data_IF_358167775574
#
_entry.id   IF_358167775574
#
_cell.length_a   1.000
_cell.length_b   1.000
_cell.length_c   1.000
_cell.angle_alpha   90.00
_cell.angle_beta   90.00
_cell.angle_gamma   90.00
#
_symmetry.space_group_name_H-M   'P 1'
#
loop_
_entity.id
_entity.type
_entity.pdbx_description
1 polymer ?
#
# COMPACT_ATOMS: atom_id res chain seq x y z
N UNK A 1 13.46 -8.78 11.31
CA UNK A 1 12.45 -7.26 11.72
C UNK A 1 12.11 -6.21 10.25
N UNK A 2 11.99 -5.91 9.58
CA UNK A 2 12.74 -4.71 8.57
C UNK A 2 12.08 -3.53 9.55
N UNK A 3 12.96 -2.54 9.54
CA UNK A 3 12.66 -0.93 10.01
C UNK A 3 11.91 0.01 9.39
N UNK A 4 11.09 0.67 9.67
CA UNK A 4 9.79 0.99 9.10
C UNK A 4 9.30 2.72 9.58
N UNK A 5 8.64 2.86 8.30
CA UNK A 5 7.88 4.25 9.03
C UNK A 5 6.35 4.49 8.53
N UNK A 6 5.44 5.31 9.01
CA UNK A 6 4.42 5.88 8.31
C UNK A 6 4.29 6.96 8.78
N UNK A 7 4.04 7.37 7.44
CA UNK A 7 3.79 8.92 7.02
C UNK A 7 2.30 9.24 7.19
N UNK A 8 1.95 10.16 7.89
CA UNK A 8 0.33 10.78 7.68
C UNK A 8 0.14 11.90 7.01
N UNK A 9 -0.03 12.78 5.61
CA UNK A 9 -0.42 13.41 4.95
C UNK A 9 -1.94 14.01 5.47
N UNK A 10 -1.75 15.61 5.99
CA UNK A 10 -2.98 16.36 5.61
C UNK A 10 -3.57 16.85 4.76
N UNK A 11 -4.16 16.87 3.24
CA UNK A 11 -4.22 17.49 2.32
C UNK A 11 -5.11 19.01 2.53
N UNK A 12 -4.12 20.01 2.57
CA UNK A 12 -4.74 21.65 2.63
C UNK A 12 -5.63 22.16 1.75
N UNK A 13 -5.93 21.21 0.59
CA UNK A 13 -6.91 21.70 -0.31
C UNK A 13 -7.61 20.28 -1.37
N UNK A 14 -8.23 20.76 -2.24
CA UNK A 14 -8.41 19.51 -3.09
C UNK A 14 -7.30 18.46 -3.13
N UNK A 15 -7.49 17.35 -3.69
CA UNK A 15 -6.07 16.57 -3.60
C UNK A 15 -6.95 15.27 -5.20
N UNK A 16 -6.48 15.08 -6.15
CA UNK A 16 -6.43 14.30 -7.03
C UNK A 16 -5.18 13.41 -6.76
N UNK A 17 -6.04 11.70 -6.99
CA UNK A 17 -5.56 10.79 -8.03
C UNK A 17 -6.20 10.14 -9.43
N UNK A 18 -5.62 10.66 -10.58
CA UNK A 18 -6.15 10.10 -11.40
C UNK A 18 -6.59 8.80 -11.96
N UNK A 19 -7.11 8.19 -12.40
CA UNK A 19 -7.38 6.56 -12.91
C UNK A 19 -6.51 6.72 -14.22
N UNK A 20 -5.67 5.78 -14.47
CA UNK A 20 -5.26 5.28 -15.77
C UNK A 20 -6.13 5.64 -16.98
N UNK A 21 -7.25 5.91 -17.41
CA UNK A 21 -7.74 5.45 -18.35
C UNK A 21 -7.78 7.28 -18.67
N UNK A 22 -7.33 8.39 -17.63
CA UNK A 22 -7.39 9.49 -18.13
C UNK A 22 -7.93 10.41 -17.87
N UNK A 23 -9.51 9.95 -17.35
CA UNK A 23 -10.59 10.61 -17.18
C UNK A 23 -10.69 11.42 -16.12
N UNK A 24 -10.74 12.99 -16.61
CA UNK A 24 -10.76 13.91 -15.13
C UNK A 24 -12.21 13.84 -14.94
N UNK A 25 -13.12 13.45 -14.82
CA UNK A 25 -14.18 13.60 -14.20
C UNK A 25 -14.51 12.19 -13.10
N UNK A 26 -13.39 11.51 -13.00
CA UNK A 26 -12.66 10.68 -12.12
C UNK A 26 -11.84 10.46 -11.39
N UNK A 27 -11.36 9.88 -10.35
CA UNK A 27 -10.54 10.16 -9.08
C UNK A 27 -10.39 8.50 -8.71
N UNK A 28 -9.40 8.19 -8.74
CA UNK A 28 -8.55 6.76 -8.08
C UNK A 28 -8.43 7.08 -6.42
N UNK A 29 -9.35 6.67 -5.23
CA UNK A 29 -9.33 7.06 -3.81
C UNK A 29 -7.98 6.40 -3.63
N UNK A 30 -7.06 5.70 -4.33
CA UNK A 30 -6.12 4.99 -3.69
C UNK A 30 -4.86 6.02 -4.42
N UNK A 31 -3.68 6.25 -3.94
CA UNK A 31 -2.69 7.02 -4.43
C UNK A 31 -1.44 5.56 -4.18
N UNK A 32 -1.47 5.25 -5.67
CA UNK A 32 -0.66 3.54 -5.69
C UNK A 32 0.94 4.14 -5.24
N UNK A 33 1.47 3.00 -5.12
CA UNK A 33 2.72 2.89 -4.66
C UNK A 33 3.81 3.16 -5.75
N UNK A 34 3.51 3.28 -7.16
CA UNK A 34 4.18 3.03 -8.50
C UNK A 34 4.21 5.01 -8.42
N UNK A 35 2.93 5.60 -7.89
CA UNK A 35 3.28 6.81 -8.39
C UNK A 35 3.79 7.78 -7.07
N UNK A 36 3.52 7.21 -5.98
CA UNK A 36 4.00 7.95 -4.82
C UNK A 36 5.90 7.72 -4.82
N UNK A 37 6.46 6.23 -5.32
CA UNK A 37 7.69 6.32 -5.67
C UNK A 37 7.89 7.49 -6.65
N UNK A 38 7.46 7.33 -8.38
CA UNK A 38 7.58 8.49 -8.45
C UNK A 38 8.01 9.80 -8.51
N UNK A 39 6.90 9.85 -7.89
CA UNK A 39 6.85 11.44 -6.33
C UNK A 39 7.76 11.73 -6.01
N UNK A 40 8.25 10.71 -4.85
CA UNK A 40 9.46 10.58 -3.94
C UNK A 40 10.79 11.13 -4.96
N UNK A 41 10.74 9.52 -6.18
CA UNK A 41 11.75 10.12 -6.76
C UNK A 41 12.49 11.76 -7.36
N UNK A 42 11.26 11.92 -7.81
CA UNK A 42 11.25 13.66 -7.72
C UNK A 42 11.67 14.67 -7.31
N UNK A 43 11.36 14.29 -6.21
CA UNK A 43 11.42 15.07 -4.82
C UNK A 43 13.09 14.73 -4.62
N UNK A 44 13.69 13.91 -4.66
CA UNK A 44 15.16 13.10 -4.50
C UNK A 44 15.30 13.96 -5.20
N UNK A 45 15.43 13.77 -6.53
CA UNK A 45 16.14 15.00 -7.48
C UNK A 45 16.14 16.28 -7.51
N UNK A 46 15.28 16.91 -6.94
CA UNK A 46 15.15 18.08 -6.22
C UNK A 46 15.96 18.85 -5.04
N UNK A 47 16.37 17.20 -4.35
CA UNK A 47 17.24 17.53 -2.95
C UNK A 47 18.48 16.92 -3.53
N UNK A 48 18.57 16.88 -4.70
CA UNK A 48 20.21 16.38 -5.51
C UNK A 48 20.89 15.43 -4.98
N UNK A 49 20.18 14.36 -4.32
CA UNK A 49 20.43 12.59 -4.37
C UNK A 49 19.74 11.73 -5.48
N UNK A 50 19.36 12.16 -6.42
CA UNK A 50 18.75 11.27 -7.35
C UNK A 50 19.19 10.33 -7.86
N UNK A 51 21.03 10.33 -8.15
CA UNK A 51 21.21 8.60 -8.77
C UNK A 51 21.77 7.79 -7.34
N UNK A 52 22.00 8.80 -6.43
CA UNK A 52 22.13 7.91 -4.81
C UNK A 52 20.93 6.70 -4.81
N UNK A 53 19.67 7.61 -4.97
CA UNK A 53 18.36 7.10 -4.88
C UNK A 53 18.25 5.93 -5.74
N UNK A 54 18.03 5.99 -6.92
CA UNK A 54 18.07 4.94 -8.37
C UNK A 54 19.00 3.84 -7.77
N UNK A 55 19.77 3.95 -7.74
CA UNK A 55 21.12 3.12 -6.92
C UNK A 55 20.91 2.15 -6.28
N UNK A 56 20.42 2.97 -5.21
CA UNK A 56 19.61 1.78 -3.53
C UNK A 56 18.29 1.38 -3.96
N UNK A 57 17.67 1.64 -5.12
CA UNK A 57 16.23 1.41 -5.66
C UNK A 57 16.15 0.59 -6.52
N UNK A 58 15.85 1.05 -7.82
CA UNK A 58 15.61 0.20 -9.09
C UNK A 58 16.79 -0.59 -9.85
N UNK A 59 17.96 0.25 -9.31
CA UNK A 59 19.33 -0.32 -10.17
C UNK A 59 20.08 -1.37 -9.13
N UNK A 60 19.42 -1.28 -7.79
CA UNK A 60 19.97 -2.71 -7.08
C UNK A 60 19.60 -4.13 -7.17
N UNK A 61 20.64 -5.15 -7.48
CA UNK A 61 19.75 -6.32 -8.02
C UNK A 61 19.79 -7.29 -6.65
N UNK A 62 20.17 -6.75 -5.40
CA UNK A 62 19.52 -7.13 -4.18
C UNK A 62 18.40 -6.82 -3.97
N UNK A 63 17.43 -6.39 -4.40
CA UNK A 63 16.11 -5.32 -4.12
C UNK A 63 16.33 -4.29 -3.96
N UNK A 64 15.20 -3.13 -3.39
CA UNK A 64 15.19 -1.84 -2.96
C UNK A 64 15.32 -1.89 -1.91
N UNK A 65 16.40 -0.69 -1.62
CA UNK A 65 16.56 -0.60 -0.10
C UNK A 65 15.55 0.30 0.77
N UNK A 66 14.31 0.82 0.18
CA UNK A 66 13.18 1.71 0.59
C UNK A 66 11.98 1.01 -0.38
N UNK A 67 10.97 0.75 0.26
CA UNK A 67 9.77 0.85 -0.85
C UNK A 67 8.38 1.05 0.42
N UNK A 68 7.74 1.40 -1.06
CA UNK A 68 6.33 2.23 -0.20
C UNK A 68 5.27 1.01 -0.30
N UNK A 69 4.32 1.36 0.40
CA UNK A 69 2.82 0.97 0.45
C UNK A 69 2.28 2.52 -0.28
N UNK A 70 0.94 1.39 -0.97
CA UNK A 70 0.16 2.88 -1.36
C UNK A 70 -0.44 3.87 -0.10
N UNK A 71 -1.07 4.69 -0.93
CA UNK A 71 -1.32 5.90 0.23
C UNK A 71 -3.10 5.57 0.58
N UNK A 72 -2.99 5.02 2.09
CA UNK A 72 -4.76 5.23 1.94
C UNK A 72 -5.37 5.74 3.36
N UNK A 73 -6.80 6.43 3.28
CA UNK A 73 -7.06 6.94 3.92
C UNK A 73 -6.73 6.47 5.51
N UNK A 74 -7.11 7.83 6.27
CA UNK A 74 -7.35 8.09 7.28
C UNK A 74 -8.63 9.31 8.01
N UNK A 75 -9.06 8.99 8.80
CA UNK A 75 -9.60 9.69 9.91
C UNK A 75 -9.25 9.83 11.37
N UNK A 76 -8.90 10.80 11.79
CA UNK A 76 -8.60 11.18 13.42
C UNK A 76 -7.39 9.96 13.88
N UNK A 77 -7.40 8.86 14.51
CA UNK A 77 -6.31 8.25 15.06
C UNK A 77 -6.19 6.63 14.02
N UNK A 78 -8.08 6.73 13.61
CA UNK A 78 -7.95 5.11 12.49
C UNK A 78 -7.43 5.38 11.00
N UNK A 79 -6.39 4.61 10.87
CA UNK A 79 -6.07 3.94 9.39
C UNK A 79 -6.96 2.87 8.92
N UNK A 80 -7.22 3.46 7.54
CA UNK A 80 -8.33 2.53 6.96
C UNK A 80 -7.32 1.99 5.60
N UNK A 81 -7.32 0.26 5.11
CA UNK A 81 -6.63 -0.25 4.52
C UNK A 81 -6.85 -0.93 3.79
N UNK A 82 -6.56 -1.53 2.32
CA UNK A 82 -7.29 -2.30 1.75
C UNK A 82 -7.02 -3.83 2.57
N UNK A 83 -8.20 -4.17 2.67
CA UNK A 83 -7.99 -6.29 3.24
C UNK A 83 -7.49 -7.04 2.34
N UNK A 84 -7.25 -7.57 3.10
CA UNK A 84 -6.73 -8.99 2.49
C UNK A 84 -7.96 -9.81 1.63
N UNK A 85 -7.68 -10.26 0.61
CA UNK A 85 -9.09 -10.84 0.19
C UNK A 85 -9.39 -12.39 0.08
N UNK A 86 -8.39 -12.66 0.84
CA UNK A 86 -8.61 -14.28 1.47
C UNK A 86 -9.60 -14.14 3.00
N UNK A 87 -9.45 -12.81 3.33
CA UNK A 87 -10.39 -13.15 4.81
C UNK A 87 -11.36 -11.83 4.61
N UNK A 88 -11.78 -10.75 3.29
CA UNK A 88 -12.60 -9.74 3.02
C UNK A 88 -12.99 -9.85 2.05
N UNK A 89 -14.45 -10.40 1.81
CA UNK A 89 -15.86 -9.55 3.03
C UNK A 89 -15.43 -11.34 3.88
N UNK A 90 -15.78 -10.51 5.18
CA UNK A 90 -16.28 -11.57 6.48
C UNK A 90 -17.02 -13.06 6.41
N UNK A 91 -16.14 -14.20 6.44
CA UNK A 91 -16.80 -15.38 6.25
C UNK A 91 -18.20 -15.87 7.54
N UNK A 92 -19.60 -16.01 7.45
CA UNK A 92 -19.88 -16.26 8.16
C UNK A 92 -21.28 -15.30 9.06
N UNK A 93 -21.52 -14.43 7.49
CA UNK A 93 -22.58 -13.61 7.88
C UNK A 93 -23.46 -14.19 7.90
N UNK A 94 -24.93 -13.45 7.90
CA UNK A 94 -26.14 -14.00 7.43
C UNK A 94 -26.06 -13.99 6.03
N UNK A 95 -26.98 -14.96 5.53
CA UNK A 95 -26.69 -15.32 3.60
C UNK A 95 -27.07 -13.70 2.82
N UNK A 96 -26.25 -13.74 2.08
CA UNK A 96 -25.78 -12.41 1.36
C UNK A 96 -27.42 -11.69 0.68
N UNK A 97 -28.24 -12.21 0.45
CA UNK A 97 -29.53 -11.44 0.69
C UNK A 97 -30.14 -11.25 1.97
N UNK A 98 -29.62 -11.88 2.88
CA UNK A 98 -30.14 -11.18 4.29
C UNK A 98 -29.21 -10.17 4.62
N UNK A 99 -28.14 -10.26 4.43
CA UNK A 99 -27.21 -8.59 4.81
C UNK A 99 -27.50 -7.67 4.91
N UNK A 100 -27.86 -6.38 5.65
CA UNK A 100 -27.95 -5.25 5.48
C UNK A 100 -27.22 -4.56 4.81
N UNK A 101 -25.85 -5.31 5.26
CA UNK A 101 -24.24 -4.14 5.11
C UNK A 101 -23.47 -4.82 3.81
N UNK A 102 -23.83 -4.49 2.72
CA UNK A 102 -22.77 -4.65 1.66
C UNK A 102 -21.49 -4.74 1.71
N UNK A 103 -20.84 -5.49 2.68
CA UNK A 103 -19.33 -5.85 3.06
C UNK A 103 -18.23 -5.73 1.93
N UNK A 104 -18.93 -6.32 0.21
CA UNK A 104 -17.77 -5.96 -0.65
C UNK A 104 -17.94 -4.77 -1.22
N UNK A 105 -18.65 -3.83 -1.08
CA UNK A 105 -18.73 -2.38 -1.39
C UNK A 105 -17.78 -1.82 -0.57
N UNK A 106 -17.06 -2.48 0.74
CA UNK A 106 -15.92 -1.92 1.41
C UNK A 106 -14.69 -1.58 0.98
N UNK A 107 -13.92 -1.20 0.01
CA UNK A 107 -12.85 -0.85 -0.67
C UNK A 107 -11.73 -0.78 0.86
N UNK A 108 -12.04 -0.11 1.91
CA UNK A 108 -10.94 0.05 3.07
C UNK A 108 -12.02 -0.19 4.03
N UNK A 109 -10.83 -1.04 5.02
CA UNK A 109 -11.74 -1.16 6.42
C UNK A 109 -10.77 -0.62 7.62
N UNK A 110 -11.29 -0.39 8.62
CA UNK A 110 -10.06 -0.04 9.77
C UNK A 110 -8.93 -1.42 10.00
N UNK A 111 -7.70 -0.95 10.19
CA UNK A 111 -6.46 -1.07 10.05
C UNK A 111 -6.56 -2.61 11.52
N UNK A 112 -7.35 -1.91 12.79
CA UNK A 112 -7.71 -2.60 13.70
C UNK A 112 -8.08 -4.02 13.85
N UNK A 113 -9.21 -3.80 12.59
CA UNK A 113 -10.27 -4.85 12.15
C UNK A 113 -9.30 -6.17 11.34
N UNK A 114 -8.61 -5.71 10.61
CA UNK A 114 -7.12 -6.59 10.10
C UNK A 114 -7.25 -7.36 11.12
N UNK A 115 -6.82 -7.54 11.80
CA UNK A 115 -6.05 -8.34 13.20
C UNK A 115 -6.85 -9.14 13.72
N UNK A 116 -8.48 -8.56 13.82
CA UNK A 116 -9.54 -9.09 14.56
C UNK A 116 -10.22 -10.30 13.46
N UNK A 117 -10.53 -9.85 12.76
CA UNK A 117 -10.53 -10.81 11.22
C UNK A 117 -9.46 -12.24 11.14
N UNK A 118 -8.01 -11.98 10.99
CA UNK A 118 -7.16 -12.84 11.24
C UNK A 118 -7.67 -13.52 12.23
N UNK A 119 -8.03 -13.08 13.61
CA UNK A 119 -8.15 -13.85 14.66
C UNK A 119 -9.92 -14.74 14.72
N UNK A 120 -10.46 -14.51 13.58
CA UNK A 120 -11.40 -15.46 13.41
C UNK A 120 -12.61 -14.80 13.72
N UNK A 121 -12.83 -13.22 14.61
CA UNK A 121 -13.63 -12.72 15.45
C UNK A 121 -14.64 -12.26 14.02
N UNK A 122 -15.71 -12.51 14.52
CA UNK A 122 -16.93 -12.35 13.82
C UNK A 122 -17.40 -10.63 13.95
N UNK A 123 -18.13 -9.86 12.71
CA UNK A 123 -18.34 -8.34 12.46
C UNK A 123 -19.91 -8.57 13.14
N UNK A 124 -20.77 -7.67 13.70
CA UNK A 124 -21.91 -7.54 13.89
C UNK A 124 -22.17 -6.03 12.84
N UNK A 125 -23.26 -6.44 12.14
CA UNK A 125 -23.83 -5.26 11.16
C UNK A 125 -24.25 -4.64 11.45
N UNK A 126 -25.04 -4.46 12.71
CA UNK A 126 -25.43 -3.33 13.63
C UNK A 126 -24.29 -2.27 13.85
N UNK A 127 -22.85 -2.43 14.03
CA UNK A 127 -21.87 -1.68 14.57
C UNK A 127 -21.33 -0.92 13.29
N UNK A 128 -21.60 -1.58 12.12
CA UNK A 128 -21.11 -0.92 10.56
C UNK A 128 -21.73 0.16 9.83
N UNK A 129 -21.56 0.21 8.68
CA UNK A 129 -22.14 1.02 7.77
C UNK A 129 -20.75 0.95 6.75
N UNK A 130 -20.87 1.29 5.59
CA UNK A 130 -20.21 1.41 4.13
C UNK A 130 -20.57 2.84 3.93
N UNK A 131 -19.42 3.79 4.22
CA UNK A 131 -19.82 5.53 3.34
C UNK A 131 -19.56 5.27 2.17
N UNK A 132 -20.66 5.18 1.09
CA UNK A 132 -20.83 5.53 -0.39
C UNK A 132 -20.35 6.68 -1.02
N UNK A 133 -19.31 7.54 -0.53
CA UNK A 133 -18.74 8.53 -0.82
C UNK A 133 -17.22 8.06 -0.86
N UNK A 134 -16.58 7.66 0.22
CA UNK A 134 -14.70 6.95 0.54
C UNK A 134 -15.06 5.37 0.39
N UNK A 135 -15.83 4.77 0.68
CA UNK A 135 -15.94 3.34 0.40
C UNK A 135 -14.91 2.68 1.54
N UNK A 136 -15.54 3.92 2.41
CA UNK A 136 -14.81 3.04 3.96
C UNK A 136 -15.92 2.40 4.54
N UNK A 137 -15.54 1.25 5.47
CA UNK A 137 -16.56 0.60 6.51
C UNK A 137 -15.99 1.46 7.81
N UNK A 138 -17.34 1.97 8.04
CA UNK A 138 -17.05 3.39 9.19
C UNK A 138 -18.00 2.74 10.03
N UNK A 139 -17.87 2.72 11.77
CA UNK A 139 -18.80 2.62 12.52
C UNK A 139 -20.22 3.12 12.50
N UNK A 140 -21.55 2.71 12.76
CA UNK A 140 -22.47 3.37 12.24
C UNK A 140 -22.98 4.43 12.49
N UNK A 141 -23.48 5.56 11.76
CA UNK A 141 -23.94 6.73 11.67
C UNK A 141 -22.98 7.73 11.75
N UNK A 142 -21.51 7.39 11.76
CA UNK A 142 -20.04 8.37 11.12
C UNK A 142 -20.18 8.21 9.80
N UNK A 143 -19.65 9.43 9.27
CA UNK A 143 -19.48 9.85 7.41
C UNK A 143 -18.00 9.28 7.63
N UNK A 144 -17.20 8.73 6.69
CA UNK A 144 -16.34 8.70 6.01
C UNK A 144 -15.21 9.89 6.05
N UNK A 145 -13.95 9.33 5.73
CA UNK A 145 -13.08 10.43 5.33
C UNK A 145 -12.99 11.44 4.66
N UNK A 146 -13.41 11.15 3.53
CA UNK A 146 -13.70 12.01 2.55
C UNK A 146 -14.47 12.15 1.15
N UNK A 147 -15.10 12.88 0.84
CA UNK A 147 -15.71 12.55 -0.47
C UNK A 147 -15.40 12.83 -1.91
N UNK A 148 -15.89 12.51 -2.95
CA UNK A 148 -15.44 13.27 -4.38
C UNK A 148 -16.33 14.30 -4.32
N UNK A 149 -15.50 15.02 -5.43
CA UNK A 149 -15.89 16.85 -5.72
C UNK A 149 -15.92 16.80 -6.70
N UNK A 150 -16.38 17.30 -7.75
CA UNK A 150 -16.77 17.36 -9.34
C UNK A 150 -16.56 19.06 -9.57
N UNK A 151 -15.37 19.72 -9.80
CA UNK A 151 -15.07 21.19 -10.03
C UNK A 151 -15.13 21.44 -11.41
N UNK A 152 -15.83 22.29 -12.02
CA UNK A 152 -16.41 22.81 -13.45
C UNK A 152 -15.62 24.34 -13.73
N UNK A 153 -14.91 23.94 -14.30
CA UNK A 153 -13.87 25.52 -15.78
C UNK A 153 -14.30 24.76 -16.96
N UNK A 154 -14.34 26.63 -17.05
CA UNK A 154 -14.71 27.20 -18.72
C UNK A 154 -13.19 27.21 -19.82
N UNK A 155 -12.63 26.32 -21.00
CA UNK A 155 -11.57 26.60 -21.70
C UNK A 155 -12.52 28.08 -22.34
N UNK A 156 -12.11 29.02 -22.84
CA UNK A 156 -12.79 30.43 -23.49
C UNK A 156 -10.94 30.19 -24.87
N UNK A 157 -11.46 29.63 -26.16
CA UNK A 157 -10.85 30.11 -27.15
C UNK A 157 -10.70 31.91 -27.46
N UNK A 158 -9.76 32.22 -27.06
CA UNK A 158 -9.47 33.38 -27.78
C UNK A 158 -9.96 34.28 -28.77
N UNK A 159 -9.51 33.50 -29.86
CA UNK A 159 -9.72 34.04 -31.02
C UNK A 159 -11.35 33.92 -31.79
N UNK A 160 -12.31 32.87 -31.12
CA UNK A 160 -13.57 32.47 -31.37
C UNK A 160 -14.21 32.91 -30.10
N UNK A 161 -13.91 33.29 -29.59
CA UNK A 161 -15.00 33.40 -28.38
C UNK A 161 -15.68 31.99 -27.71
N UNK A 162 -15.48 31.09 -28.43
CA UNK A 162 -15.93 29.37 -27.95
C UNK A 162 -16.09 28.62 -26.81
N UNK A 163 -16.69 28.52 -25.74
CA UNK A 163 -16.48 28.16 -24.78
C UNK A 163 -16.73 26.96 -24.27
N UNK A 164 -15.79 26.00 -23.87
CA UNK A 164 -16.13 24.99 -23.29
C UNK A 164 -15.58 23.83 -22.04
N UNK A 165 -16.90 23.46 -21.51
CA UNK A 165 -16.84 23.27 -19.73
C UNK A 165 -15.88 21.69 -20.06
N UNK A 166 -15.33 22.04 -18.92
CA UNK A 166 -14.63 20.69 -18.21
C UNK A 166 -14.60 20.68 -16.90
N UNK A 167 -14.93 18.90 -16.97
CA UNK A 167 -15.18 18.74 -15.38
C UNK A 167 -13.58 18.11 -14.55
N UNK A 168 -13.54 18.59 -13.85
CA UNK A 168 -12.42 17.74 -12.78
C UNK A 168 -12.92 17.55 -11.76
N UNK A 169 -12.98 16.11 -10.92
CA UNK A 169 -12.78 15.74 -10.05
C UNK A 169 -11.66 15.19 -9.06
N UNK A 170 -12.04 15.78 -7.91
CA UNK A 170 -11.16 15.80 -7.14
C UNK A 170 -11.62 15.45 -5.47
N UNK A 171 -10.32 14.51 -4.69
CA UNK A 171 -10.55 14.15 -3.32
C UNK A 171 -10.86 15.50 -2.11
N UNK A 172 -12.05 15.74 -1.52
CA UNK A 172 -12.27 16.42 -0.19
C UNK A 172 -11.67 15.71 0.99
N UNK A 173 -11.24 15.92 1.53
CA UNK A 173 -10.96 15.44 2.90
C UNK A 173 -11.55 16.05 3.80
N UNK A 174 -11.99 15.26 4.66
CA UNK A 174 -12.73 16.35 6.19
C UNK A 174 -11.31 16.74 6.99
N UNK A 175 -11.65 17.79 7.50
CA UNK A 175 -10.76 18.55 8.59
C UNK A 175 -9.79 17.33 9.60
N UNK A 176 -10.00 16.44 9.84
CA UNK A 176 -9.08 15.48 10.52
C UNK A 176 -8.78 13.85 10.05
N UNK A 177 -8.75 14.11 8.69
CA UNK A 177 -8.68 13.09 7.67
C UNK A 177 -7.42 13.73 6.78
N UNK A 178 -7.34 12.44 5.71
CA UNK A 178 -6.06 12.17 5.07
C UNK A 178 -5.40 11.45 4.65
N UNK A 179 -4.43 11.21 3.90
CA UNK A 179 -3.86 9.52 3.77
C UNK A 179 -2.69 9.45 4.38
N UNK A 180 -2.32 8.43 4.49
CA UNK A 180 -1.36 7.56 5.21
C UNK A 180 -0.53 6.03 4.53
N UNK A 181 0.93 6.03 4.68
CA UNK A 181 1.56 5.13 3.98
C UNK A 181 2.65 4.74 5.12
N UNK A 182 3.11 3.43 4.44
CA UNK A 182 4.06 2.67 4.99
C UNK A 182 5.28 2.47 4.23
N UNK A 183 6.49 3.22 4.96
CA UNK A 183 7.80 2.92 4.19
C UNK A 183 8.27 2.10 5.01
N UNK A 184 8.95 0.65 4.41
CA UNK A 184 9.92 0.04 4.96
C UNK A 184 11.29 -0.09 4.11
N UNK A 185 12.36 -0.26 5.18
CA UNK A 185 14.03 -0.36 5.05
C UNK A 185 14.03 -1.72 4.87
N UNK A 186 14.93 -2.18 3.80
CA UNK A 186 15.65 -3.70 3.59
C UNK A 186 15.77 -4.06 5.18
N UNK A 187 16.98 -3.24 5.33
CA UNK A 187 17.64 -3.90 6.84
C UNK A 187 18.03 -2.74 7.59
N UNK A 188 18.87 -2.74 8.86
CA UNK A 188 19.45 -1.53 9.42
C UNK A 188 20.32 -0.72 8.84
N UNK A 189 21.15 -0.98 7.86
CA UNK A 189 21.68 0.05 6.69
C UNK A 189 20.85 1.10 6.57
N UNK A 190 19.88 0.49 5.13
CA UNK A 190 18.71 1.80 5.54
C UNK A 190 17.84 1.57 6.32
N UNK A 191 17.44 1.38 7.08
CA UNK A 191 17.30 2.03 7.82
C UNK A 191 17.69 3.50 8.85
N UNK A 192 19.34 3.62 8.66
CA UNK A 192 19.87 4.84 9.11
C UNK A 192 20.26 5.48 7.99
N UNK A 193 20.02 5.29 6.99
CA UNK A 193 20.50 5.86 6.49
C UNK A 193 19.65 6.64 5.32
N UNK A 194 18.41 6.30 5.18
CA UNK A 194 17.11 6.64 4.23
C UNK A 194 16.29 7.43 5.07
N UNK A 195 15.80 7.16 6.22
CA UNK A 195 14.78 7.96 6.92
C UNK A 195 15.11 9.56 6.76
N UNK A 196 16.15 10.11 7.03
CA UNK A 196 16.14 11.56 6.83
C UNK A 196 15.64 12.13 5.34
N UNK A 197 16.59 11.60 4.46
CA UNK A 197 16.11 11.99 3.03
C UNK A 197 14.52 11.66 2.97
N UNK A 198 13.84 10.47 3.04
CA UNK A 198 12.31 10.46 2.83
C UNK A 198 11.67 11.38 3.59
N UNK A 199 11.95 11.63 4.71
CA UNK A 199 11.43 12.78 5.52
C UNK A 199 11.35 14.05 4.55
N UNK A 200 12.78 14.23 4.46
CA UNK A 200 12.97 15.08 3.18
C UNK A 200 11.98 15.66 2.14
N UNK A 201 11.80 14.03 1.55
CA UNK A 201 10.91 14.27 0.17
C UNK A 201 9.75 14.64 0.82
N UNK A 202 8.97 14.13 1.31
CA UNK A 202 7.91 13.73 1.38
C UNK A 202 7.33 15.15 1.98
N UNK A 203 8.39 16.32 3.01
CA UNK A 203 8.00 17.61 3.21
C UNK A 203 8.00 18.67 2.05
N UNK A 204 9.13 18.20 1.03
CA UNK A 204 8.74 18.92 -0.39
C UNK A 204 7.92 18.77 -0.72
N UNK A 205 7.36 17.46 -0.67
CA UNK A 205 6.40 16.92 -1.76
C UNK A 205 4.68 17.60 -0.80
N UNK A 206 4.33 17.52 0.23
CA UNK A 206 3.92 18.37 1.06
C UNK A 206 3.79 19.73 1.04
N UNK A 207 4.88 20.44 0.80
CA UNK A 207 4.91 22.20 0.44
C UNK A 207 4.29 22.22 -1.34
N UNK A 208 5.13 21.85 -2.42
CA UNK A 208 4.91 21.83 -3.39
C UNK A 208 3.58 20.79 -4.04
N UNK A 209 3.04 20.53 -3.35
CA UNK A 209 2.01 19.56 -3.98
C UNK A 209 2.31 18.15 -4.99
N UNK A 210 1.46 17.23 -4.38
CA UNK A 210 1.63 15.77 -5.87
C UNK A 210 0.06 15.38 -6.17
N UNK A 211 0.61 14.40 -7.07
CA UNK A 211 -1.14 13.79 -7.73
C UNK A 211 -0.82 14.93 -8.76
N UNK A 212 -2.19 15.13 -9.35
CA UNK A 212 -2.96 15.72 -10.31
C UNK A 212 -3.64 17.38 -9.83
N UNK A 213 -3.26 18.34 -10.89
CA UNK A 213 -3.92 19.64 -11.16
C UNK A 213 -2.91 20.32 -10.07
N UNK A 214 -1.64 20.10 -9.46
CA UNK A 214 -0.45 20.72 -9.02
C UNK A 214 -0.41 22.30 -9.58
N UNK A 215 -0.58 22.25 -10.81
CA UNK A 215 -0.59 24.39 -11.42
C UNK A 215 -1.75 25.16 -11.20
N UNK A 216 -3.21 24.19 -10.32
CA UNK A 216 -4.01 24.96 -9.76
C UNK A 216 -3.95 24.79 -8.15
N UNK A 217 -2.66 24.20 -7.52
CA UNK A 217 -2.81 24.53 -5.87
C UNK A 217 -3.26 23.54 -5.35
N UNK A 218 -3.73 22.45 -5.88
CA UNK A 218 -4.03 20.92 -5.30
C UNK A 218 -2.65 20.17 -4.68
N UNK A 219 -3.13 19.58 -4.57
CA UNK A 219 -1.97 18.06 -3.54
C UNK A 219 -1.04 18.68 -2.67
N UNK A 220 -1.06 20.24 -2.01
CA UNK A 220 -0.22 20.23 -0.69
C UNK A 220 -1.15 19.99 0.43
N UNK A 221 0.09 19.43 1.31
CA UNK A 221 -0.58 18.80 2.44
C UNK A 221 0.10 20.06 3.55
N UNK A 222 -0.38 19.75 4.65
CA UNK A 222 0.04 20.07 5.49
C UNK A 222 1.51 19.64 6.58
N UNK A 223 2.11 19.87 6.99
CA UNK A 223 3.53 19.66 7.68
C UNK A 223 3.23 17.65 8.25
N UNK A 224 4.01 17.06 6.93
CA UNK A 224 3.57 15.37 7.49
C UNK A 224 4.10 14.83 9.01
N UNK A 225 3.12 14.13 9.36
CA UNK A 225 3.43 13.38 10.59
C UNK A 225 4.19 12.16 10.43
N UNK A 226 5.30 11.69 10.89
CA UNK A 226 6.25 10.63 11.20
C UNK A 226 5.99 9.83 12.43
N UNK A 227 5.92 8.40 12.00
CA UNK A 227 5.90 7.31 13.30
C UNK A 227 6.28 6.38 13.26
N UNK A 228 8.28 6.47 13.64
CA UNK A 228 8.89 5.18 13.48
C UNK A 228 8.44 3.86 13.88
N UNK A 229 8.93 2.66 13.83
CA UNK A 229 8.53 1.36 14.13
C UNK A 229 9.23 0.44 13.40
N UNK A 230 8.83 -0.94 13.15
CA UNK A 230 9.24 -2.04 13.15
C UNK A 230 7.94 -2.66 11.99
N UNK A 231 7.99 -3.45 11.08
CA UNK A 231 7.07 -4.43 10.59
C UNK A 231 7.51 -5.93 10.68
N UNK A 232 5.98 -6.47 10.72
CA UNK A 232 4.95 -6.61 10.36
C UNK A 232 4.15 -5.17 11.78
N UNK A 233 4.56 -5.05 13.18
CA UNK A 233 3.87 -4.63 14.32
C UNK A 233 3.68 -3.47 13.98
N UNK A 234 3.66 -1.76 13.14
CA UNK A 234 3.17 -1.29 12.44
C UNK A 234 2.42 -1.43 12.03
N UNK A 235 1.70 -2.80 11.67
CA UNK A 235 -0.09 -2.57 10.93
C UNK A 235 -0.43 -3.75 11.26
N UNK A 236 0.46 -4.80 12.15
CA UNK A 236 -0.40 -5.66 12.66
C UNK A 236 0.24 -5.80 14.11
N UNK A 237 -0.02 -5.28 15.31
CA UNK A 237 0.63 -5.09 16.61
C UNK A 237 0.76 -6.65 17.30
N UNK A 238 2.10 -6.86 17.79
CA UNK A 238 2.09 -7.83 18.49
C UNK A 238 0.61 -8.23 19.46
N UNK A 239 0.07 -9.47 19.60
CA UNK A 239 -0.76 -9.97 20.13
C UNK A 239 0.06 -9.81 21.87
N UNK A 240 -0.60 -9.02 22.81
CA UNK A 240 -0.18 -8.70 24.40
C UNK A 240 -0.60 -10.45 24.51
N UNK A 241 0.17 -11.51 24.97
CA UNK A 241 0.32 -12.57 25.74
C UNK A 241 -0.08 -12.16 27.05
N UNK A 242 -1.39 -12.60 27.16
CA UNK A 242 -1.54 -12.70 28.19
C UNK A 242 -0.28 -13.72 29.05
N UNK A 243 -0.35 -13.09 30.41
CA UNK A 243 0.75 -13.64 30.98
C UNK A 243 -0.48 -14.03 32.28
N UNK A 244 -0.60 -15.57 31.90
CA UNK A 244 -1.08 -16.87 33.06
C UNK A 244 -0.04 -16.67 33.76
N UNK A 245 -0.47 -16.28 35.52
CA UNK A 245 0.90 -16.53 36.38
C UNK A 245 1.68 -17.96 36.14
N UNK A 246 2.60 -18.08 36.12
CA UNK A 246 2.96 -19.46 36.42
C UNK A 246 2.47 -20.03 37.30
N UNK A 247 1.83 -20.99 36.53
CA UNK A 247 1.14 -22.45 37.80
C UNK A 247 2.16 -23.32 37.90
N UNK A 248 2.47 -23.27 39.44
CA UNK A 248 3.54 -24.21 40.38
C UNK A 248 3.52 -25.01 40.01
N UNK A 249 4.31 -25.96 39.03
CA UNK A 249 4.81 -27.15 38.58
C UNK A 249 5.94 -27.13 39.59
N UNK A 250 5.54 -28.27 40.63
CA UNK A 250 6.35 -29.04 41.43
C UNK A 250 7.31 -30.08 40.31
N UNK A 251 8.45 -30.03 40.77
CA UNK A 251 9.44 -30.84 39.66
C UNK A 251 9.17 -32.34 39.80
N UNK A 252 8.68 -33.41 38.98
CA UNK A 252 8.27 -34.53 38.75
C UNK A 252 9.48 -35.16 38.48
N UNK A 253 10.67 -35.71 39.21
CA UNK A 253 11.84 -36.87 38.80
C UNK A 253 10.82 -37.92 37.90
N UNK A 254 11.26 -38.32 37.07
CA UNK A 254 11.53 -39.54 35.79
C UNK A 254 12.52 -40.14 35.52
N UNK A 255 12.85 -41.24 35.25
CA UNK A 255 14.20 -41.70 34.88
C UNK A 255 14.93 -41.33 33.57
N UNK A 256 16.02 -41.52 33.76
CA UNK A 256 16.85 -41.26 32.05
C UNK A 256 17.19 -42.58 31.50
N UNK A 257 16.18 -42.93 30.39
CA UNK A 257 16.86 -44.11 29.63
C UNK A 257 17.51 -43.47 28.49
N UNK A 258 18.48 -44.73 28.63
CA UNK A 258 19.70 -44.64 27.21
C UNK A 258 18.86 -45.18 26.00
N UNK A 259 18.30 -43.98 24.87
CA UNK A 259 18.48 -44.48 23.87
C UNK A 259 19.25 -44.50 22.53
N UNK A 260 19.48 -45.91 22.08
CA UNK A 260 20.49 -45.63 21.12
C UNK A 260 20.68 -44.70 19.47
N UNK A 261 21.99 -44.21 19.42
CA UNK A 261 22.42 -44.14 18.52
C UNK A 261 21.89 -44.37 16.98
N UNK A 262 20.65 -44.64 16.34
CA UNK A 262 20.74 -44.93 15.16
C UNK A 262 20.76 -43.91 14.06
N UNK A 263 22.15 -44.52 13.16
CA UNK A 263 22.47 -43.46 12.70
C UNK A 263 21.33 -42.72 11.66
N UNK A 264 20.83 -41.95 11.58
CA UNK A 264 20.01 -41.42 10.88
C UNK A 264 20.77 -41.15 9.25
N UNK A 265 19.47 -41.68 8.53
CA UNK A 265 19.47 -41.26 7.05
C UNK A 265 19.64 -39.98 6.45
N UNK A 266 20.35 -40.03 5.62
CA UNK A 266 20.02 -37.75 5.20
C UNK A 266 18.34 -37.20 4.66
N UNK A 267 18.99 -36.74 6.22
CA UNK A 267 17.41 -36.18 6.05
C UNK A 267 16.96 -34.79 4.79
N UNK A 268 16.39 -35.12 3.76
CA UNK A 268 15.82 -34.01 2.74
C UNK A 268 16.21 -32.97 3.29
N UNK A 269 15.84 -32.12 3.10
CA UNK A 269 15.29 -30.89 3.95
C UNK A 269 14.36 -30.71 3.34
N UNK A 270 13.27 -29.84 4.76
CA UNK A 270 12.29 -30.03 4.76
C UNK A 270 11.72 -28.58 3.80
N UNK A 271 10.39 -29.09 2.33
CA UNK A 271 10.15 -28.06 1.72
C UNK A 271 10.08 -26.87 2.10
N UNK A 272 10.54 -25.68 1.41
CA UNK A 272 10.19 -24.71 1.88
C UNK A 272 9.27 -24.35 1.95
N UNK A 273 9.00 -23.43 3.54
CA UNK A 273 7.49 -23.08 4.03
C UNK A 273 7.14 -22.34 3.03
N UNK A 274 5.80 -21.99 2.70
CA UNK A 274 5.43 -21.28 2.13
C UNK A 274 4.35 -20.19 2.93
N UNK A 275 4.14 -18.83 2.78
CA UNK A 275 3.81 -18.17 3.29
C UNK A 275 3.03 -17.20 2.73
N UNK A 276 1.70 -16.78 3.06
CA UNK A 276 0.58 -15.83 2.67
C UNK A 276 1.54 -14.12 3.16
N UNK A 277 1.11 -13.78 1.88
CA UNK A 277 1.91 -12.53 1.59
C UNK A 277 0.07 -11.60 1.17
N UNK A 278 0.22 -10.35 2.42
CA UNK A 278 -0.89 -9.54 2.10
C UNK A 278 -0.04 -8.07 1.76
N UNK A 279 -0.24 -8.06 -0.02
CA UNK A 279 0.29 -6.51 -0.24
C UNK A 279 -0.43 -5.63 0.07
N UNK A 280 0.22 -4.54 0.40
CA UNK A 280 0.33 -3.05 0.39
C UNK A 280 0.25 -1.88 -0.43
N UNK A 281 1.22 -2.63 -1.69
CA UNK A 281 1.54 -1.99 -2.92
C UNK A 281 1.64 -2.68 -3.72
N UNK A 282 1.56 -2.21 -5.46
CA UNK A 282 1.37 -2.52 -6.30
C UNK A 282 2.34 -3.27 -6.62
N UNK A 283 2.27 -4.49 -7.17
CA UNK A 283 3.40 -5.23 -7.48
C UNK A 283 3.86 -6.12 -9.01
N UNK A 284 4.88 -6.01 -8.72
CA UNK A 284 5.49 -6.58 -10.42
C UNK A 284 6.46 -7.60 -10.12
N UNK A 285 6.08 -9.33 -10.46
CA UNK A 285 7.12 -9.47 -10.04
C UNK A 285 8.47 -10.12 -10.94
N UNK A 286 9.46 -10.18 -9.91
CA UNK A 286 10.51 -10.25 -10.56
C UNK A 286 11.12 -11.67 -10.94
N UNK A 287 12.37 -11.93 -11.71
CA UNK A 287 12.64 -13.17 -11.83
C UNK A 287 12.80 -14.08 -10.59
N UNK A 288 13.16 -13.67 -9.36
CA UNK A 288 13.76 -14.02 -8.39
C UNK A 288 12.43 -14.57 -7.59
N UNK A 289 11.06 -13.89 -7.86
CA UNK A 289 10.00 -13.79 -7.00
C UNK A 289 9.24 -15.21 -7.22
N UNK A 290 9.32 -16.16 -6.72
CA UNK A 290 8.39 -17.74 -6.83
C UNK A 290 7.19 -17.80 -6.19
N UNK A 291 6.60 -17.45 -7.07
CA UNK A 291 5.12 -17.02 -6.26
C UNK A 291 3.90 -18.42 -7.10
N UNK A 292 3.37 -18.72 -6.05
CA UNK A 292 2.34 -19.64 -6.55
C UNK A 292 1.14 -19.12 -6.59
N UNK A 293 1.04 -18.71 -8.14
CA UNK A 293 0.23 -17.94 -8.42
C UNK A 293 -1.71 -18.78 -8.28
N UNK A 294 -1.87 -19.93 -8.42
CA UNK A 294 -2.65 -21.08 -8.38
C UNK A 294 -2.79 -20.85 -6.76
N UNK A 295 -2.47 -20.49 -5.54
CA UNK A 295 -2.66 -20.51 -4.42
C UNK A 295 -3.31 -19.45 -3.95
N UNK A 296 -2.58 -17.94 -4.58
CA UNK A 296 -2.96 -16.68 -4.73
C UNK A 296 -4.64 -16.15 -4.60
N UNK A 297 -4.52 -15.19 -4.41
CA UNK A 297 -6.16 -14.63 -4.25
C UNK A 297 -5.45 -13.10 -4.83
N UNK A 298 -6.06 -12.54 -5.77
CA UNK A 298 -4.85 -11.40 -6.25
C UNK A 298 -6.27 -10.90 -7.34
N UNK A 299 -5.76 -9.67 -7.74
CA UNK A 299 -6.40 -8.57 -8.64
C UNK A 299 -5.42 -8.01 -9.27
N UNK A 300 -5.58 -7.61 -11.08
CA UNK A 300 -4.49 -7.18 -11.63
C UNK A 300 -5.13 -5.86 -12.24
N UNK A 301 -4.23 -5.00 -12.20
CA UNK A 301 -4.81 -3.60 -12.77
C UNK A 301 -3.81 -3.11 -13.85
N UNK A 302 -4.29 -2.46 -15.10
CA UNK A 302 -3.29 -2.08 -16.14
C UNK A 302 -2.66 -0.71 -15.24
N UNK A 303 -1.86 -0.41 -15.39
CA UNK A 303 -1.09 0.81 -15.36
C UNK A 303 -0.48 1.43 -16.39
N UNK A 304 -0.64 2.62 -16.64
CA UNK A 304 -0.25 3.52 -17.68
C UNK A 304 0.13 4.93 -17.61
N UNK A 305 0.10 5.95 -18.55
CA UNK A 305 0.19 7.52 -17.92
C UNK A 305 0.77 8.04 -19.34
N UNK A 306 1.18 9.22 -18.37
CA UNK A 306 2.47 10.00 -19.98
C UNK A 306 3.54 9.92 -18.64
N UNK A 307 4.61 10.60 -19.72
CA UNK A 307 6.30 11.07 -19.16
C UNK A 307 5.64 12.51 -18.98
N UNK A 308 6.41 12.84 -17.75
CA UNK A 308 6.50 14.32 -16.84
C UNK A 308 7.94 14.50 -16.93
N UNK A 309 9.14 14.58 -18.10
CA UNK A 309 10.58 14.34 -17.25
C UNK A 309 11.00 15.93 -18.29
N UNK A 310 12.15 16.16 -17.76
CA UNK A 310 12.65 17.93 -19.02
C UNK A 310 12.70 16.97 -20.30
N UNK A 311 13.34 16.48 -20.67
CA UNK A 311 13.85 15.56 -21.69
C UNK A 311 12.45 15.41 -22.84
N UNK A 312 11.18 15.46 -22.19
CA UNK A 312 9.98 15.22 -22.76
C UNK A 312 8.61 15.18 -22.17
N UNK A 313 7.35 15.86 -22.52
CA UNK A 313 6.26 15.83 -22.09
C UNK A 313 5.44 15.21 -22.65
N UNK A 314 4.63 14.22 -21.85
CA UNK A 314 3.51 14.16 -22.79
C UNK A 314 3.01 12.52 -23.47
N UNK A 315 4.32 12.04 -23.93
CA UNK A 315 4.45 10.47 -24.64
C UNK A 315 3.80 9.58 -23.15
N UNK A 316 2.69 8.51 -24.29
CA UNK A 316 2.71 7.73 -23.44
C UNK A 316 3.87 6.72 -22.91
N UNK A 317 3.30 6.37 -21.89
CA UNK A 317 4.37 5.45 -21.26
C UNK A 317 3.76 3.60 -21.62
N UNK A 318 4.77 3.29 -21.54
CA UNK A 318 4.53 1.17 -21.83
C UNK A 318 3.33 1.27 -20.53
N UNK A 319 2.67 0.26 -21.23
CA UNK A 319 1.36 -0.18 -19.93
C UNK A 319 2.09 -1.85 -19.23
N UNK A 320 2.14 -1.75 -18.15
CA UNK A 320 2.14 -2.57 -17.37
C UNK A 320 1.33 -2.84 -16.74
N UNK A 321 0.71 -4.74 -16.67
CA UNK A 321 -0.20 -4.99 -15.59
C UNK A 321 0.14 -5.42 -14.37
N UNK A 322 -0.02 -5.25 -13.46
CA UNK A 322 0.25 -5.15 -11.53
C UNK A 322 -0.57 -5.62 -10.97
N UNK A 323 -0.41 -6.63 -10.23
CA UNK A 323 -0.92 -6.76 -8.93
C UNK A 323 -1.32 -6.13 -8.01
N UNK A 324 -2.45 -5.28 -7.99
CA UNK A 324 -3.09 -4.80 -6.85
C UNK A 324 -3.28 -5.24 -5.06
N UNK A 325 -3.16 -4.06 -4.36
CA UNK A 325 -3.37 -4.35 -3.31
C UNK A 325 -4.66 -4.47 -2.41
N UNK A 326 -4.18 -5.40 -1.76
CA UNK A 326 -5.67 -6.47 -0.70
C UNK A 326 -5.24 -7.69 -1.15
N UNK A 327 -4.18 -7.74 -2.16
CA UNK A 327 -3.92 -9.55 -3.20
C UNK A 327 -3.49 -9.95 -1.88
N UNK A 328 -3.32 -11.43 -2.09
CA UNK A 328 -3.03 -12.42 -1.30
C UNK A 328 -2.22 -13.13 -1.89
N UNK A 329 -0.51 -13.62 -1.67
CA UNK A 329 0.09 -14.12 -2.64
C UNK A 329 0.37 -15.08 -1.41
N UNK A 330 0.94 -16.38 -2.31
CA UNK A 330 1.25 -17.56 -1.79
C UNK A 330 3.07 -17.81 -2.30
N UNK A 331 4.14 -17.69 -1.51
CA UNK A 331 5.09 -17.61 -2.06
C UNK A 331 6.38 -18.35 -0.78
N UNK A 332 7.83 -18.23 -1.33
CA UNK A 332 8.80 -17.97 0.37
C UNK A 332 8.81 -17.11 1.48
N UNK A 333 9.80 -16.90 1.69
CA UNK A 333 9.83 -16.06 2.98
C UNK A 333 9.88 -14.63 2.65
N UNK A 334 10.42 -14.10 1.37
CA UNK A 334 9.95 -12.85 0.71
C UNK A 334 10.17 -12.79 -0.92
N UNK A 335 8.83 -11.29 -1.10
CA UNK A 335 8.93 -11.07 -2.37
C UNK A 335 8.98 -9.98 -2.58
N UNK A 336 9.87 -9.31 -3.45
CA UNK A 336 11.17 -8.42 -3.66
C UNK A 336 9.66 -7.33 -4.91
N UNK A 337 9.98 -8.40 -6.05
CA UNK A 337 9.24 -7.29 -7.09
C UNK A 337 10.20 -6.48 -7.74
N UNK A 338 9.82 -5.99 -9.01
CA UNK A 338 10.85 -5.04 -9.85
C UNK A 338 10.28 -4.07 -10.13
N UNK A 339 11.30 -2.64 -10.71
CA UNK A 339 10.72 -1.92 -11.47
C UNK A 339 10.92 -1.66 -13.08
N UNK A 340 10.38 -2.33 -13.87
CA UNK A 340 10.49 -2.42 -15.29
C UNK A 340 10.79 -0.79 -16.07
N UNK A 341 11.39 -0.84 -16.75
CA UNK A 341 11.35 0.24 -17.62
C UNK A 341 9.98 0.41 -18.93
N UNK A 342 9.41 1.46 -18.30
CA UNK A 342 8.32 1.51 -19.11
C UNK A 342 8.21 2.78 -20.46
N UNK A 343 9.68 3.50 -20.75
CA UNK A 343 10.10 4.46 -21.56
C UNK A 343 9.23 4.04 -22.87
N UNK A 344 8.78 5.53 -23.60
CA UNK A 344 8.50 5.02 -24.66
C UNK A 344 9.08 4.79 -25.75
N UNK A 345 9.09 4.23 -26.74
CA UNK A 345 10.50 3.52 -27.54
C UNK A 345 11.26 4.83 -27.87
N UNK A 346 12.58 4.69 -28.40
CA UNK A 346 13.51 5.90 -28.56
C UNK A 346 13.48 6.85 -27.34
N UNK A 347 12.93 6.65 -26.34
CA UNK A 347 12.96 8.04 -24.91
C UNK A 347 14.34 8.17 -24.91
N UNK A 348 14.89 9.26 -24.33
CA UNK A 348 16.37 9.35 -24.03
C UNK A 348 16.66 8.83 -22.99
N UNK A 349 16.10 8.70 -21.47
CA UNK A 349 16.59 7.61 -20.78
C UNK A 349 15.49 6.74 -20.43
N UNK A 350 15.83 5.77 -19.18
CA UNK A 350 14.43 4.76 -18.93
C UNK A 350 13.37 5.40 -18.05
N UNK A 351 12.46 5.04 -17.79
CA UNK A 351 11.49 5.44 -17.16
C UNK A 351 10.88 4.29 -15.91
N UNK A 352 11.34 4.36 -14.78
CA UNK A 352 11.21 2.96 -14.41
C UNK A 352 9.46 3.03 -13.83
N UNK A 353 9.00 1.80 -13.30
CA UNK A 353 7.66 1.39 -12.54
C UNK A 353 8.02 1.10 -11.89
N UNK A 354 8.00 1.60 -10.57
CA UNK A 354 8.20 0.60 -9.14
C UNK A 354 6.93 -0.60 -9.51
N UNK A 355 6.95 -1.59 -8.93
CA UNK A 355 6.30 -2.61 -8.53
C UNK A 355 6.84 -3.64 -7.49
N UNK A 356 7.96 -2.71 -6.78
CA UNK A 356 8.24 -3.11 -5.54
C UNK A 356 7.57 -3.60 -4.70
N UNK A 357 6.89 -5.17 -3.62
CA UNK A 357 6.26 -5.65 -2.70
C UNK A 357 6.42 -4.58 -1.43
N UNK A 358 5.53 -4.46 -1.15
CA UNK A 358 5.65 -4.07 0.40
C UNK A 358 4.55 -4.86 0.66
N UNK A 359 5.03 -6.00 1.29
CA UNK A 359 4.23 -7.04 2.30
C UNK A 359 3.95 -7.50 3.43
N UNK A 360 2.53 -7.72 3.85
CA UNK A 360 2.47 -8.40 5.71
C UNK A 360 2.31 -9.76 5.46
N UNK A 361 3.16 -10.70 6.02
CA UNK A 361 3.01 -11.91 6.44
C UNK A 361 2.03 -12.24 7.11
N UNK A 362 1.01 -13.45 6.29
CA UNK A 362 -0.09 -13.24 7.45
C UNK A 362 -0.05 -14.84 8.46
N UNK A 363 -0.09 -14.84 9.52
CA UNK A 363 0.05 -15.78 9.80
C UNK A 363 -1.21 -17.43 10.03
N UNK A 364 -0.19 -18.34 9.47
CA UNK A 364 -0.88 -19.38 9.91
C UNK A 364 -1.79 -19.88 8.19
N UNK A 365 -2.42 -19.17 7.20
CA UNK A 365 -3.28 -19.48 6.19
C UNK A 365 -2.46 -20.15 4.88
N UNK A 366 -1.54 -21.12 4.58
CA UNK A 366 -1.14 -21.86 3.78
C UNK A 366 -2.79 -22.99 4.38
N UNK A 367 -3.51 -22.72 3.43
CA UNK A 367 -4.47 -23.70 2.89
C UNK A 367 -4.18 -24.73 1.72
N UNK A 368 -4.42 -25.69 2.02
CA UNK A 368 -4.10 -26.60 1.12
C UNK A 368 -4.67 -26.78 -0.20
#
# INVERSE_FOLDING_TARGET
MNPGLVVKLRPAGPWRSGPDSGSRSRVDPIYHSDSLYAAVTAAMGALGIRDEWLDATVRNPQGPAVRFSSCFPFLGETGFIVPPRNIWPPMGGAPVSLSKIRWRSARFIPVSLVAALLDGQGLSEEQWTVDGASECLMPAGLPGPFRTSVRWSAAVDRLTGSTERHATAGIEFRRDAGLWAVISFADEEAGTRWPGPVRGAFRLLADSGFGGERSRGWGHCLEPEFLEGTLPELILPPKEKNTEPPGDLSPGEGPVGAEEILAAAPVEPPPPSLTSHWLLSLFTPGPEDAVDWKRGNYTVVARGGRVDSPAGYGERKKQLHMVTEGSVLVAGETIRGMAPDVAPDGFAHPVFRAGFALSIPLPGQVTA
#
